data_IF_185482075609
#
_entry.id   IF_185482075609
#
_cell.length_a   1.000
_cell.length_b   1.000
_cell.length_c   1.000
_cell.angle_alpha   90.00
_cell.angle_beta   90.00
_cell.angle_gamma   90.00
#
_symmetry.space_group_name_H-M   'P 1'
#
loop_
_entity.id
_entity.type
_entity.pdbx_description
1 polymer ?
#
# COMPACT_ATOMS: atom_id res chain seq x y z
N UNK A 1 0.74 23.22 -17.24
CA UNK A 1 -0.93 23.06 -15.84
C UNK A 1 -0.31 24.47 -15.72
N UNK A 2 -2.26 25.18 -15.80
CA UNK A 2 -2.20 26.42 -15.20
C UNK A 2 -2.37 26.30 -13.52
N UNK A 3 -1.69 26.11 -12.74
CA UNK A 3 -1.56 26.52 -11.62
C UNK A 3 -1.41 28.08 -11.31
N UNK A 4 -2.85 28.88 -10.95
CA UNK A 4 -3.06 30.68 -10.96
C UNK A 4 -2.74 30.64 -9.40
N UNK A 5 -2.47 30.00 -8.42
CA UNK A 5 -1.89 30.71 -7.65
C UNK A 5 -0.72 31.23 -8.09
N UNK A 6 -0.26 32.24 -7.09
CA UNK A 6 1.29 32.85 -6.92
C UNK A 6 2.47 31.57 -6.59
N UNK A 7 3.73 32.32 -7.16
CA UNK A 7 4.35 31.50 -6.57
C UNK A 7 5.84 31.92 -5.45
N UNK A 8 5.72 31.41 -4.23
CA UNK A 8 7.15 31.91 -3.25
C UNK A 8 8.03 32.59 -4.24
N UNK A 9 9.09 31.29 -4.91
CA UNK A 9 9.98 31.62 -5.64
C UNK A 9 10.09 30.46 -6.74
N UNK A 10 9.58 30.77 -8.02
CA UNK A 10 9.52 30.03 -8.88
C UNK A 10 11.36 29.78 -9.57
N UNK A 11 12.09 30.75 -9.33
CA UNK A 11 13.67 30.78 -10.12
C UNK A 11 14.32 29.68 -8.95
N UNK A 12 13.78 29.77 -8.04
CA UNK A 12 14.44 28.68 -7.04
C UNK A 12 13.51 27.57 -6.68
N UNK A 13 12.65 27.49 -7.05
CA UNK A 13 12.24 25.93 -7.28
C UNK A 13 13.02 25.10 -9.08
N UNK A 14 12.63 26.46 -9.90
CA UNK A 14 13.21 25.47 -11.06
C UNK A 14 14.63 25.13 -10.90
N UNK A 15 15.91 26.57 -10.28
CA UNK A 15 17.23 25.73 -10.16
C UNK A 15 17.11 24.80 -9.89
N UNK A 16 17.05 24.73 -8.41
CA UNK A 16 16.42 23.16 -7.39
C UNK A 16 16.06 21.83 -8.09
N UNK A 17 14.76 21.79 -8.92
CA UNK A 17 14.63 20.78 -10.01
C UNK A 17 15.83 20.61 -11.24
N UNK A 18 16.32 21.57 -11.41
CA UNK A 18 17.16 21.37 -12.57
C UNK A 18 18.57 20.70 -12.05
N UNK A 19 18.81 21.03 -10.69
CA UNK A 19 20.42 20.75 -9.72
C UNK A 19 19.77 19.20 -10.06
N UNK A 20 18.83 19.10 -9.31
CA UNK A 20 18.61 17.77 -9.37
C UNK A 20 18.15 16.55 -10.03
N UNK A 21 17.75 16.89 -11.40
CA UNK A 21 18.05 16.20 -12.55
C UNK A 21 18.84 16.03 -13.25
N UNK A 22 20.02 16.85 -13.36
CA UNK A 22 21.73 16.92 -13.08
C UNK A 22 21.84 15.89 -12.56
N UNK A 23 22.13 16.02 -11.22
CA UNK A 23 22.28 14.35 -10.44
C UNK A 23 22.06 13.39 -10.73
N UNK A 24 20.85 12.78 -10.83
CA UNK A 24 20.21 12.00 -11.59
C UNK A 24 20.49 11.21 -12.45
N UNK A 25 20.89 12.11 -13.45
CA UNK A 25 21.58 11.77 -14.97
C UNK A 25 22.84 11.95 -14.81
N UNK A 26 23.82 11.74 -13.55
CA UNK A 26 25.37 11.54 -13.60
C UNK A 26 25.95 13.44 -14.06
N UNK A 27 25.41 14.41 -13.97
CA UNK A 27 26.38 15.58 -14.60
C UNK A 27 25.83 16.21 -15.51
N UNK A 28 25.24 15.20 -16.82
CA UNK A 28 24.62 15.86 -18.18
C UNK A 28 23.60 15.68 -18.21
N UNK A 29 22.36 16.35 -18.84
CA UNK A 29 21.15 16.28 -19.65
C UNK A 29 21.70 15.73 -21.10
N UNK A 30 21.87 14.43 -21.00
CA UNK A 30 21.58 13.97 -22.62
C UNK A 30 20.88 15.07 -24.12
N UNK A 31 21.56 15.06 -24.41
CA UNK A 31 20.69 16.12 -25.93
C UNK A 31 19.29 15.49 -26.21
N UNK A 32 18.78 14.19 -25.88
CA UNK A 32 17.58 13.19 -26.61
C UNK A 32 16.95 13.43 -25.21
N UNK A 33 16.94 13.75 -24.05
CA UNK A 33 16.48 13.35 -22.99
C UNK A 33 15.43 14.13 -23.13
N UNK A 34 14.06 13.76 -22.29
CA UNK A 34 12.49 14.68 -22.70
C UNK A 34 12.04 14.39 -21.28
N UNK A 35 11.21 15.10 -20.60
CA UNK A 35 10.05 14.68 -19.51
C UNK A 35 9.05 14.94 -20.41
N UNK A 36 8.36 13.75 -19.64
CA UNK A 36 6.69 13.58 -20.24
C UNK A 36 6.17 13.61 -19.05
N UNK A 37 4.72 14.82 -18.63
CA UNK A 37 4.72 14.31 -17.36
C UNK A 37 2.62 13.90 -18.04
N UNK A 38 2.42 13.45 -16.51
CA UNK A 38 0.63 13.83 -16.58
C UNK A 38 -0.03 14.91 -17.15
N UNK A 39 -0.94 15.19 -17.32
CA UNK A 39 -1.46 16.09 -18.17
C UNK A 39 -2.42 17.10 -16.46
N UNK A 40 -2.58 15.95 -15.71
CA UNK A 40 -3.56 16.17 -14.58
C UNK A 40 -2.46 15.86 -13.24
N UNK A 41 -2.70 17.16 -12.35
CA UNK A 41 -2.35 16.96 -11.37
C UNK A 41 -2.77 15.38 -9.92
N UNK A 42 -1.95 15.04 -9.41
CA UNK A 42 -2.08 14.07 -8.56
C UNK A 42 -2.53 14.57 -6.81
N UNK A 43 -3.60 14.92 -5.93
CA UNK A 43 -4.08 15.14 -4.97
C UNK A 43 -3.88 14.53 -3.87
N UNK A 44 -3.11 14.49 -2.64
CA UNK A 44 -2.51 13.71 -1.53
C UNK A 44 -2.91 14.65 -0.53
N UNK A 45 -3.31 14.35 0.61
CA UNK A 45 -3.02 15.16 1.57
C UNK A 45 -3.18 16.75 1.52
N UNK A 46 -1.97 17.41 2.09
CA UNK A 46 -1.65 18.93 1.41
C UNK A 46 -1.37 19.12 0.25
N UNK A 47 -0.40 18.43 -0.36
CA UNK A 47 0.07 18.69 -1.51
C UNK A 47 -0.85 17.97 -2.94
N UNK A 48 -0.49 19.09 -3.99
CA UNK A 48 -0.52 18.56 -5.56
C UNK A 48 0.96 17.52 -6.13
N UNK A 49 0.81 16.52 -6.62
CA UNK A 49 1.63 16.27 -6.73
C UNK A 49 1.86 16.32 -8.54
N UNK A 50 2.91 16.64 -9.53
CA UNK A 50 2.95 16.70 -10.73
C UNK A 50 3.86 15.40 -10.77
N UNK A 51 3.51 14.24 -11.70
CA UNK A 51 3.95 12.83 -11.42
C UNK A 51 4.36 12.98 -13.75
N UNK A 52 5.23 12.56 -13.52
CA UNK A 52 6.28 12.88 -14.85
C UNK A 52 7.23 11.56 -14.98
N UNK A 53 7.51 11.04 -15.74
CA UNK A 53 8.97 9.93 -16.31
C UNK A 53 10.07 11.20 -16.98
N UNK A 54 11.24 10.91 -16.65
CA UNK A 54 12.23 11.49 -17.35
C UNK A 54 12.68 10.59 -18.15
N UNK A 55 12.94 10.32 -19.41
CA UNK A 55 13.17 9.81 -20.77
C UNK A 55 14.48 9.50 -21.43
N UNK A 56 15.02 9.27 -21.26
CA UNK A 56 16.95 9.00 -22.01
C UNK A 56 17.13 7.78 -22.52
N UNK A 57 17.98 7.94 -23.39
CA UNK A 57 18.52 7.09 -24.33
C UNK A 57 18.62 5.28 -23.49
N UNK A 58 18.98 5.97 -21.96
CA UNK A 58 19.43 4.68 -21.31
C UNK A 58 18.92 3.92 -20.31
N UNK A 59 17.66 5.09 -19.75
CA UNK A 59 16.72 4.94 -18.98
C UNK A 59 15.08 5.81 -19.03
N UNK A 60 14.29 4.58 -18.41
CA UNK A 60 13.29 5.88 -17.80
C UNK A 60 13.23 5.90 -16.29
N UNK A 61 12.99 7.05 -15.78
CA UNK A 61 13.07 7.36 -14.57
C UNK A 61 11.68 8.11 -13.92
N UNK A 62 11.45 7.38 -12.66
CA UNK A 62 10.62 8.80 -12.25
C UNK A 62 10.94 10.06 -11.77
N UNK A 63 9.88 10.91 -12.00
CA UNK A 63 9.68 12.28 -11.99
C UNK A 63 8.20 13.08 -10.91
N UNK A 64 9.00 13.12 -9.76
CA UNK A 64 7.58 13.39 -9.03
C UNK A 64 7.90 14.39 -8.06
N UNK A 65 7.37 15.74 -8.35
CA UNK A 65 7.22 16.84 -7.69
C UNK A 65 5.80 17.05 -6.78
N UNK A 66 6.13 17.23 -5.27
CA UNK A 66 5.20 17.63 -4.41
C UNK A 66 5.22 19.48 -4.91
N UNK A 67 4.07 20.05 -4.52
CA UNK A 67 3.53 21.49 -4.72
C UNK A 67 2.99 21.57 -3.47
N UNK A 68 3.63 22.43 -2.43
CA UNK A 68 2.61 22.93 -1.45
C UNK A 68 2.33 24.13 -1.56
N UNK A 69 1.67 24.25 -0.24
CA UNK A 69 0.63 25.53 -0.60
C UNK A 69 1.15 26.36 1.11
N UNK A 70 2.02 27.48 0.92
CA UNK A 70 2.19 28.08 2.30
C UNK A 70 0.95 28.77 2.94
N UNK A 71 1.45 29.40 4.44
CA UNK A 71 0.34 29.64 5.20
C UNK A 71 0.06 31.01 4.45
N UNK A 72 0.47 31.80 3.47
CA UNK A 72 0.15 33.29 3.11
C UNK A 72 -0.19 32.45 1.60
N UNK A 73 -0.35 31.62 1.41
CA UNK A 73 -1.08 30.95 -0.01
C UNK A 73 -0.18 30.95 -1.49
N UNK A 74 0.63 31.13 -1.53
CA UNK A 74 1.69 31.18 -2.10
C UNK A 74 2.28 29.22 -2.77
N UNK A 75 2.92 28.77 -3.85
CA UNK A 75 3.01 27.66 -3.86
C UNK A 75 4.52 27.62 -3.98
N UNK A 76 4.91 26.57 -3.45
CA UNK A 76 6.40 26.11 -3.57
C UNK A 76 6.45 24.69 -3.89
N UNK A 77 7.77 24.44 -4.59
CA UNK A 77 8.11 22.91 -4.53
C UNK A 77 8.86 22.09 -3.75
N UNK A 78 8.45 20.86 -2.79
CA UNK A 78 9.20 20.30 -1.48
C UNK A 78 10.54 19.60 -1.68
N UNK A 79 10.64 19.30 -2.60
CA UNK A 79 11.40 18.01 -3.38
C UNK A 79 11.24 17.91 -4.79
N UNK A 80 12.24 17.25 -5.24
CA UNK A 80 12.26 16.47 -6.15
C UNK A 80 12.56 14.81 -6.48
N UNK A 81 11.85 13.96 -6.52
CA UNK A 81 12.02 12.61 -6.66
C UNK A 81 12.40 12.07 -7.92
N UNK A 82 13.28 11.20 -7.90
CA UNK A 82 14.20 10.51 -9.77
C UNK A 82 13.81 9.27 -9.35
N UNK A 83 13.93 8.31 -8.47
CA UNK A 83 14.19 6.61 -8.41
C UNK A 83 12.98 6.30 -7.82
N UNK A 84 13.49 4.75 -8.88
CA UNK A 84 12.01 4.31 -8.48
C UNK A 84 11.83 3.45 -6.76
N UNK A 85 12.83 3.77 -6.34
CA UNK A 85 12.60 3.79 -4.95
C UNK A 85 11.75 4.62 -3.81
N UNK A 86 11.84 5.79 -4.14
CA UNK A 86 11.42 6.53 -3.54
C UNK A 86 10.04 7.00 -4.47
N UNK A 87 9.41 6.74 -5.65
CA UNK A 87 8.44 6.39 -6.09
C UNK A 87 7.57 5.54 -5.71
N UNK A 88 7.97 4.03 -5.56
CA UNK A 88 7.32 3.22 -5.05
C UNK A 88 6.79 3.35 -3.24
N UNK A 89 7.52 4.13 -2.56
CA UNK A 89 7.36 4.48 -1.23
C UNK A 89 6.15 5.73 -1.38
N UNK A 90 6.30 6.87 -2.44
CA UNK A 90 5.44 7.68 -2.37
C UNK A 90 3.73 7.07 -2.72
N UNK A 91 3.87 6.17 -3.97
CA UNK A 91 2.60 5.22 -4.44
C UNK A 91 2.65 3.65 -3.25
N UNK A 92 2.75 4.47 -2.06
CA UNK A 92 2.87 3.30 -1.33
C UNK A 92 1.78 2.13 -1.22
N UNK A 93 1.74 1.02 -0.08
CA UNK A 93 0.75 0.03 0.24
C UNK A 93 -0.49 0.56 0.91
N UNK A 94 -0.38 1.84 1.52
CA UNK A 94 -1.24 2.37 2.45
C UNK A 94 -2.35 2.88 1.87
N UNK A 95 -3.59 2.63 2.37
CA UNK A 95 -4.74 3.31 1.72
C UNK A 95 -4.69 4.72 1.38
N UNK A 96 -3.99 5.82 1.36
CA UNK A 96 -3.94 7.27 1.34
C UNK A 96 -3.67 7.03 -0.06
N UNK A 97 -4.72 6.77 -1.03
CA UNK A 97 -4.37 7.15 -2.45
C UNK A 97 -4.59 8.36 -2.94
N UNK A 98 -4.04 8.76 -4.06
CA UNK A 98 -3.89 10.01 -4.79
C UNK A 98 -5.60 10.19 -5.39
N UNK A 99 -5.96 11.23 -5.55
CA UNK A 99 -7.30 11.52 -6.07
C UNK A 99 -6.92 12.32 -7.28
N UNK A 100 -6.97 11.92 -8.53
CA UNK A 100 -6.31 12.21 -10.36
C UNK A 100 -7.78 12.05 -10.74
N UNK A 101 -7.82 13.12 -11.54
CA UNK A 101 -8.93 12.74 -12.84
C UNK A 101 -8.19 11.82 -13.83
N UNK A 102 -8.93 10.45 -13.79
CA UNK A 102 -8.29 9.78 -14.67
C UNK A 102 -9.70 9.22 -15.93
N UNK A 103 -9.84 10.26 -16.97
CA UNK A 103 -11.14 9.36 -17.90
C UNK A 103 -10.42 8.34 -18.51
N UNK A 104 -9.01 7.39 -18.52
CA UNK A 104 -9.17 6.40 -19.01
C UNK A 104 -8.31 6.05 -18.19
N UNK A 105 -8.78 5.28 -16.98
CA UNK A 105 -7.92 4.61 -15.88
C UNK A 105 -6.74 3.66 -16.08
N UNK A 106 -7.29 2.69 -17.21
CA UNK A 106 -6.12 1.74 -17.78
C UNK A 106 -5.04 1.92 -18.45
N UNK A 107 -5.13 3.11 -19.28
CA UNK A 107 -3.93 4.05 -19.91
C UNK A 107 -3.03 4.91 -18.69
N UNK A 108 -4.04 5.18 -17.70
CA UNK A 108 -2.61 5.80 -16.90
C UNK A 108 -2.00 4.73 -16.00
N UNK A 109 -2.91 3.60 -15.68
CA UNK A 109 -1.99 2.86 -14.67
C UNK A 109 -1.08 2.14 -15.93
N UNK A 110 -0.88 1.84 -17.11
CA UNK A 110 -0.18 1.40 -17.54
C UNK A 110 0.89 2.37 -18.18
N UNK A 111 0.68 3.99 -17.99
CA UNK A 111 2.05 4.80 -17.99
C UNK A 111 2.60 5.02 -16.40
N UNK A 112 2.07 4.56 -15.94
CA UNK A 112 2.46 4.09 -14.09
C UNK A 112 3.40 3.46 -14.31
N UNK A 113 3.33 2.12 -14.75
CA UNK A 113 4.17 1.28 -14.65
C UNK A 113 5.03 1.13 -14.92
N UNK A 114 5.77 1.97 -15.92
CA UNK A 114 7.04 2.04 -16.53
C UNK A 114 8.16 2.97 -15.34
N UNK A 115 7.36 3.44 -14.13
CA UNK A 115 7.88 4.21 -13.64
C UNK A 115 7.83 3.42 -12.13
N UNK A 116 6.93 2.78 -12.05
CA UNK A 116 6.57 2.29 -11.09
C UNK A 116 6.88 0.72 -10.99
N UNK A 117 7.76 -0.29 -11.55
CA UNK A 117 7.71 -1.88 -12.41
C UNK A 117 7.62 -2.87 -11.38
N UNK A 118 7.63 -2.11 -9.83
CA UNK A 118 7.69 -2.89 -9.03
C UNK A 118 6.01 -3.30 -8.21
N UNK A 119 5.43 -2.31 -9.01
CA UNK A 119 3.67 -2.66 -8.46
C UNK A 119 2.84 -3.35 -9.49
N UNK A 120 1.94 -4.15 -9.10
CA UNK A 120 1.24 -4.91 -9.69
C UNK A 120 0.01 -3.78 -10.25
N UNK A 121 -0.85 -4.26 -11.10
CA UNK A 121 -1.86 -3.76 -11.75
C UNK A 121 -2.83 -3.25 -11.12
N UNK A 122 -3.40 -4.18 -9.81
CA UNK A 122 -4.47 -3.86 -8.65
C UNK A 122 -3.66 -2.53 -7.71
N UNK A 123 -2.42 -2.65 -7.27
CA UNK A 123 -1.72 -1.80 -6.35
C UNK A 123 -1.75 -0.21 -7.34
N UNK A 124 -1.52 -0.07 -8.72
CA UNK A 124 -1.58 0.80 -9.28
C UNK A 124 -3.33 1.41 -9.40
N UNK A 125 -3.97 0.87 -9.78
CA UNK A 125 -5.33 1.15 -9.18
C UNK A 125 -5.89 1.72 -8.47
N UNK A 126 -5.06 1.09 -7.61
CA UNK A 126 -5.52 1.57 -5.74
C UNK A 126 -5.12 2.66 -5.49
N UNK A 127 -3.58 2.73 -6.07
CA UNK A 127 -3.29 3.97 -5.82
C UNK A 127 -3.57 5.40 -6.07
N UNK A 128 -4.49 5.16 -7.13
CA UNK A 128 -5.03 6.52 -8.07
C UNK A 128 -6.30 6.57 -7.99
N UNK A 129 -7.08 5.83 -6.89
CA UNK A 129 -8.44 5.56 -6.22
C UNK A 129 -9.69 4.78 -7.10
N UNK A 130 -9.04 4.14 -7.72
CA UNK A 130 -9.95 3.09 -8.46
C UNK A 130 -10.22 1.61 -7.78
N UNK A 131 -10.33 1.63 -6.71
CA UNK A 131 -10.99 1.01 -5.50
C UNK A 131 -11.30 -0.62 -5.97
N UNK A 132 -12.25 -0.41 -6.88
CA UNK A 132 -13.34 -1.77 -7.67
C UNK A 132 -12.73 -1.80 -8.87
N UNK A 133 -11.83 -1.46 -9.84
CA UNK A 133 -10.82 -1.79 -10.45
C UNK A 133 -9.61 -2.53 -9.65
N UNK A 134 -9.07 -1.98 -8.90
CA UNK A 134 -7.80 -2.58 -7.84
C UNK A 134 -8.21 -3.73 -7.30
N UNK A 135 -9.86 -4.06 -6.46
CA UNK A 135 -10.17 -4.90 -6.19
C UNK A 135 -10.65 -6.58 -7.07
N UNK A 136 -10.86 -5.62 -8.13
CA UNK A 136 -10.85 -7.48 -9.61
C UNK A 136 -9.92 -7.44 -9.89
N UNK A 137 -9.12 -6.62 -10.07
CA UNK A 137 -7.60 -7.47 -10.74
C UNK A 137 -6.76 -8.24 -9.43
N UNK A 138 -7.01 -7.42 -8.22
CA UNK A 138 -6.11 -8.47 -7.04
C UNK A 138 -6.87 -9.80 -7.06
N UNK A 139 -8.35 -9.81 -7.56
CA UNK A 139 -8.97 -11.68 -7.17
C UNK A 139 -8.43 -12.08 -8.72
N UNK A 140 -8.43 -11.75 -9.58
CA UNK A 140 -7.45 -12.06 -10.93
C UNK A 140 -6.37 -12.05 -10.58
N UNK A 141 -5.55 -11.79 -10.22
CA UNK A 141 -3.83 -12.04 -9.33
C UNK A 141 -3.97 -13.39 -8.85
N UNK A 142 -4.87 -13.41 -7.73
CA UNK A 142 -5.18 -14.37 -6.76
C UNK A 142 -5.80 -15.73 -7.61
N UNK A 143 -6.88 -15.66 -8.27
CA UNK A 143 -7.78 -16.75 -9.58
C UNK A 143 -6.28 -17.19 -10.13
N UNK A 144 -5.43 -16.41 -11.27
CA UNK A 144 -4.12 -17.01 -11.70
C UNK A 144 -3.16 -17.26 -11.01
N UNK A 145 -2.91 -17.03 -9.64
CA UNK A 145 -1.90 -17.74 -9.21
C UNK A 145 -2.75 -19.51 -8.52
N UNK A 146 -3.68 -19.09 -8.18
CA UNK A 146 -4.08 -20.35 -7.63
C UNK A 146 -4.68 -21.56 -8.41
N UNK A 147 -4.54 -21.62 -9.67
CA UNK A 147 -4.93 -21.99 -10.51
C UNK A 147 -3.27 -22.96 -11.42
N UNK A 148 -2.19 -22.08 -10.70
CA UNK A 148 -1.09 -22.51 -11.77
C UNK A 148 0.14 -23.43 -10.82
N UNK A 149 -0.47 -23.03 -9.31
CA UNK A 149 0.51 -23.28 -8.23
C UNK A 149 -0.35 -24.61 -7.49
N UNK A 150 0.12 -25.62 -7.19
CA UNK A 150 -0.15 -26.65 -6.05
C UNK A 150 0.27 -26.47 -4.49
N UNK A 151 0.39 -25.19 -4.39
CA UNK A 151 0.48 -24.47 -2.80
C UNK A 151 -0.61 -24.44 -2.35
N UNK A 152 -0.57 -24.93 -0.82
CA UNK A 152 -1.79 -24.98 -0.22
C UNK A 152 -1.30 -23.45 0.79
N UNK A 153 -2.84 -23.12 1.71
CA UNK A 153 -2.72 -22.52 2.23
C UNK A 153 -2.73 -22.79 3.54
N UNK A 154 -1.54 -21.64 4.48
CA UNK A 154 -1.17 -22.37 5.83
C UNK A 154 -1.38 -21.43 6.90
N UNK A 155 -1.23 -21.44 7.80
CA UNK A 155 -1.46 -20.30 8.98
C UNK A 155 0.03 -19.35 8.85
N UNK A 156 -0.60 -17.71 8.39
CA UNK A 156 0.58 -17.32 8.40
C UNK A 156 1.84 -17.25 9.76
N UNK A 157 3.05 -17.16 9.16
CA UNK A 157 4.33 -16.84 9.92
C UNK A 157 4.16 -15.44 11.16
N UNK A 158 4.24 -15.80 12.31
CA UNK A 158 4.48 -15.13 13.18
C UNK A 158 3.88 -15.14 14.43
N UNK A 159 3.67 -13.98 15.35
CA UNK A 159 2.75 -14.29 16.54
C UNK A 159 1.41 -14.28 16.04
N UNK A 160 0.73 -15.31 16.51
CA UNK A 160 -1.14 -15.25 16.65
C UNK A 160 -1.72 -14.22 16.77
N UNK A 161 -2.68 -13.64 15.90
CA UNK A 161 -3.67 -12.55 16.25
C UNK A 161 -4.56 -13.24 17.86
N UNK A 162 -4.88 -12.50 18.61
CA UNK A 162 -5.94 -12.83 19.23
C UNK A 162 -7.11 -12.12 18.68
N UNK A 163 -7.32 -11.65 17.95
CA UNK A 163 -8.68 -11.63 17.38
C UNK A 163 -9.02 -11.95 16.02
N UNK A 164 -7.86 -12.23 15.33
CA UNK A 164 -7.79 -12.33 13.57
C UNK A 164 -7.02 -13.99 13.61
N UNK A 165 -7.62 -14.66 12.62
CA UNK A 165 -6.74 -15.86 12.23
C UNK A 165 -5.99 -15.20 10.81
N UNK A 166 -4.82 -15.79 10.52
CA UNK A 166 -3.94 -14.97 9.55
C UNK A 166 -3.44 -16.33 8.64
N UNK A 167 -3.74 -16.76 7.68
CA UNK A 167 -3.58 -17.34 6.57
C UNK A 167 -2.91 -16.36 5.15
N UNK A 168 -1.98 -17.53 4.28
CA UNK A 168 -0.81 -17.46 3.39
C UNK A 168 -0.90 -18.89 2.90
N UNK A 169 -0.87 -18.11 1.41
CA UNK A 169 -0.14 -18.84 0.56
C UNK A 169 1.63 -18.71 0.29
N UNK A 170 2.01 -19.51 0.57
CA UNK A 170 3.91 -19.19 0.74
C UNK A 170 4.20 -18.38 -0.24
N UNK A 171 4.03 -18.69 -1.46
CA UNK A 171 4.25 -18.17 -2.69
C UNK A 171 3.70 -16.65 -2.84
N UNK A 172 3.00 -16.73 -2.57
CA UNK A 172 1.50 -15.29 -2.84
C UNK A 172 1.75 -14.23 -1.89
N UNK A 173 1.93 -13.03 -2.51
CA UNK A 173 2.19 -11.69 -1.28
C UNK A 173 0.87 -11.23 -0.73
N UNK A 174 -0.19 -12.27 -0.35
CA UNK A 174 -0.82 -11.61 0.27
C UNK A 174 -1.18 -12.48 1.82
N UNK A 175 -1.88 -11.29 2.73
CA UNK A 175 -2.24 -11.94 4.00
C UNK A 175 -3.84 -12.45 4.15
N UNK A 176 -4.27 -13.18 4.23
CA UNK A 176 -6.10 -12.98 4.24
C UNK A 176 -6.56 -13.77 5.87
N UNK A 177 -7.37 -12.59 6.35
CA UNK A 177 -7.70 -12.38 7.91
C UNK A 177 -8.79 -12.40 8.27
N UNK A 178 -8.96 -13.48 9.17
CA UNK A 178 -10.93 -13.73 9.10
C UNK A 178 -10.80 -13.75 10.77
N UNK A 179 -12.21 -13.09 11.22
CA UNK A 179 -12.48 -12.90 12.50
C UNK A 179 -12.75 -13.70 13.58
N UNK A 180 -12.15 -13.75 14.41
CA UNK A 180 -12.15 -15.11 15.79
C UNK A 180 -14.13 -15.28 15.80
N UNK A 181 -14.11 -16.56 16.15
CA UNK A 181 -15.76 -16.62 16.68
C UNK A 181 -15.65 -16.11 17.85
N UNK A 182 -14.40 -16.59 18.95
CA UNK A 182 -14.61 -15.83 20.26
C UNK A 182 -12.72 -15.08 20.25
N UNK A 183 -12.67 -14.42 21.02
CA UNK A 183 -11.55 -13.39 21.50
C UNK A 183 -11.07 -13.88 23.29
N UNK A 184 -9.66 -14.12 22.74
CA UNK A 184 -9.18 -14.21 24.09
C UNK A 184 -9.92 -13.04 25.23
N UNK A 185 -10.24 -13.59 26.99
CA UNK A 185 -10.84 -13.06 27.76
C UNK A 185 -10.82 -11.56 28.15
N UNK A 186 -9.55 -10.94 27.96
CA UNK A 186 -8.69 -10.29 28.10
C UNK A 186 -9.72 -9.33 27.21
N UNK A 187 -9.85 -9.34 26.36
CA UNK A 187 -10.27 -8.02 25.03
C UNK A 187 -11.65 -8.43 24.97
N UNK A 188 -12.35 -7.41 25.82
CA UNK A 188 -13.99 -6.91 25.74
C UNK A 188 -14.08 -6.08 24.20
N UNK A 189 -14.04 -7.24 23.40
CA UNK A 189 -14.39 -6.65 21.72
C UNK A 189 -15.11 -7.68 21.02
N UNK A 190 -16.20 -7.20 20.36
CA UNK A 190 -16.70 -7.73 19.33
C UNK A 190 -16.61 -7.42 17.91
N UNK A 191 -16.93 -8.89 17.13
CA UNK A 191 -16.68 -8.45 15.92
C UNK A 191 -17.02 -7.44 15.09
N UNK A 192 -18.40 -7.14 15.27
CA UNK A 192 -18.64 -5.91 15.11
C UNK A 192 -17.95 -4.37 15.06
N UNK A 193 -17.34 -4.64 16.44
CA UNK A 193 -16.19 -3.26 16.80
C UNK A 193 -15.12 -3.81 15.77
N UNK A 194 -14.69 -4.93 15.85
CA UNK A 194 -13.52 -4.93 15.27
C UNK A 194 -13.61 -4.28 13.25
N UNK A 195 -14.83 -4.77 12.74
CA UNK A 195 -15.25 -4.03 11.37
C UNK A 195 -15.42 -2.83 11.64
N UNK A 196 -15.99 -1.95 12.68
CA UNK A 196 -15.85 -0.64 13.04
C UNK A 196 -14.98 -0.01 13.01
N UNK A 197 -13.84 -0.66 13.54
CA UNK A 197 -12.33 -0.20 13.49
C UNK A 197 -11.84 -0.21 12.11
N UNK A 198 -11.84 -1.50 11.29
CA UNK A 198 -11.19 -1.09 9.86
C UNK A 198 -12.08 -0.22 8.67
N UNK A 199 -13.48 0.19 9.40
CA UNK A 199 -14.07 0.79 8.76
C UNK A 199 -13.72 2.47 9.11
N UNK A 200 -13.58 2.72 10.43
CA UNK A 200 -12.60 3.73 10.72
C UNK A 200 -11.28 4.17 10.27
N UNK A 201 -10.51 3.36 10.04
CA UNK A 201 -9.21 3.34 9.11
C UNK A 201 -9.51 3.36 7.85
N UNK A 202 -10.50 3.35 6.80
CA UNK A 202 -10.94 3.56 5.78
C UNK A 202 -11.70 4.83 5.04
N UNK A 203 -12.22 5.30 6.26
CA UNK A 203 -12.90 6.87 6.58
C UNK A 203 -12.03 7.80 6.91
N UNK A 204 -10.93 7.78 7.34
CA UNK A 204 -10.20 8.64 8.15
C UNK A 204 -8.69 8.48 8.20
N UNK A 205 -8.16 7.23 7.66
CA UNK A 205 -6.60 7.26 7.42
C UNK A 205 -6.37 8.11 5.56
N UNK A 206 -5.82 9.69 6.27
CA UNK A 206 -5.42 10.29 5.56
C UNK A 206 -3.31 10.67 5.41
N UNK A 207 -3.00 9.73 6.26
CA UNK A 207 -1.35 9.75 5.93
C UNK A 207 -1.00 8.70 5.46
N UNK A 208 -1.65 7.58 5.22
CA UNK A 208 -0.76 6.55 4.45
C UNK A 208 -0.12 6.19 5.25
N UNK A 209 -0.29 5.50 6.23
CA UNK A 209 0.82 4.38 7.32
C UNK A 209 -0.23 2.93 7.59
N UNK A 210 -1.68 3.00 7.60
CA UNK A 210 -2.20 2.14 7.75
C UNK A 210 -2.40 1.02 6.36
N UNK A 211 -1.82 0.06 6.09
CA UNK A 211 -2.02 -0.64 4.95
C UNK A 211 -3.59 -0.95 4.51
N UNK A 212 -3.55 -1.55 3.39
CA UNK A 212 -4.72 -1.32 2.50
C UNK A 212 -5.28 -2.70 2.72
N UNK A 213 -6.34 -2.59 2.96
CA UNK A 213 -7.31 -3.57 3.28
C UNK A 213 -8.36 -4.03 2.25
N UNK A 214 -8.31 -5.39 1.27
CA UNK A 214 -9.24 -5.44 0.82
C UNK A 214 -10.90 -6.30 1.67
N UNK A 215 -11.77 -5.90 1.40
CA UNK A 215 -12.46 -6.47 2.23
C UNK A 215 -13.65 -7.35 1.41
N UNK A 216 -13.50 -8.78 1.13
CA UNK A 216 -14.52 -10.04 0.63
C UNK A 216 -15.77 -10.60 1.50
N UNK A 217 -16.95 -10.80 0.56
CA UNK A 217 -17.74 -11.46 1.20
C UNK A 217 -17.88 -12.54 0.87
N UNK A 218 -18.54 -13.89 0.91
CA UNK A 218 -18.12 -15.35 0.79
C UNK A 218 -17.42 -15.40 -0.09
N UNK A 219 -16.16 -15.25 0.11
CA UNK A 219 -14.84 -15.84 -0.36
C UNK A 219 -14.99 -17.14 -0.51
N UNK A 220 -14.71 -17.87 -1.76
CA UNK A 220 -14.62 -19.24 -1.80
C UNK A 220 -13.26 -19.60 -2.10
N UNK A 221 -12.93 -20.80 -1.47
CA UNK A 221 -11.60 -21.67 -1.27
C UNK A 221 -11.59 -23.13 -1.93
N UNK A 222 -11.19 -23.90 -2.05
CA UNK A 222 -11.00 -25.56 -2.71
C UNK A 222 -10.37 -25.68 -1.61
N UNK A 223 -11.22 -26.95 -1.07
CA UNK A 223 -10.27 -27.72 0.24
C UNK A 223 -9.20 -28.53 -0.19
N UNK A 224 -8.62 -28.71 -0.91
CA UNK A 224 -7.36 -29.07 -1.48
C UNK A 224 -5.99 -28.04 -1.42
N UNK A 225 -7.04 -26.94 -1.65
CA UNK A 225 -5.64 -25.96 -1.33
C UNK A 225 -5.52 -25.43 0.04
N UNK A 226 -6.19 -26.63 1.06
CA UNK A 226 -6.37 -25.69 2.63
C UNK A 226 -5.27 -26.95 2.97
N UNK A 227 -4.17 -26.44 3.88
CA UNK A 227 -3.66 -27.77 4.36
C UNK A 227 -4.58 -28.04 5.60
N UNK A 228 -4.00 -29.14 5.74
CA UNK A 228 -5.17 -29.79 6.94
C UNK A 228 -5.08 -29.29 8.48
N UNK A 229 -4.13 -28.72 8.99
CA UNK A 229 -3.80 -27.98 9.96
C UNK A 229 -4.40 -26.54 9.98
N UNK A 230 -4.36 -26.41 9.01
CA UNK A 230 -4.99 -24.96 8.50
C UNK A 230 -6.60 -24.59 8.56
N UNK A 231 -7.39 -26.02 8.48
CA UNK A 231 -8.57 -26.45 8.23
C UNK A 231 -9.12 -26.84 9.88
N UNK A 232 -8.94 -27.62 9.98
CA UNK A 232 -8.59 -27.94 11.56
C UNK A 232 -8.64 -26.19 12.52
N UNK A 233 -7.88 -25.33 12.16
CA UNK A 233 -7.83 -23.91 13.14
C UNK A 233 -8.89 -23.40 12.51
N UNK A 234 -9.05 -23.25 10.88
CA UNK A 234 -10.37 -22.58 10.35
C UNK A 234 -11.49 -22.87 11.38
N UNK A 235 -12.01 -23.94 11.28
CA UNK A 235 -13.12 -24.62 12.20
C UNK A 235 -13.08 -24.43 13.60
N UNK A 236 -12.43 -24.25 14.43
CA UNK A 236 -12.03 -24.49 15.69
C UNK A 236 -11.97 -22.89 15.79
N UNK A 237 -11.69 -21.69 15.48
CA UNK A 237 -12.05 -20.29 15.54
C UNK A 237 -12.72 -19.38 15.16
N UNK A 238 -12.86 -20.30 13.58
CA UNK A 238 -14.07 -19.11 12.81
C UNK A 238 -14.90 -19.93 12.20
N UNK A 239 -15.36 -21.29 12.73
CA UNK A 239 -16.42 -22.23 12.17
C UNK A 239 -17.75 -21.61 12.01
N UNK A 240 -18.61 -20.40 12.85
CA UNK A 240 -19.21 -19.90 11.86
C UNK A 240 -19.05 -19.03 10.99
N UNK A 241 -18.13 -18.81 10.50
CA UNK A 241 -17.94 -17.98 9.22
C UNK A 241 -17.82 -19.17 7.91
N UNK A 242 -17.74 -20.36 8.21
CA UNK A 242 -17.48 -21.39 6.94
C UNK A 242 -18.85 -21.42 6.81
N UNK A 243 -18.94 -21.91 5.61
CA UNK A 243 -19.98 -22.48 5.17
C UNK A 243 -19.56 -23.70 3.95
N UNK A 244 -19.86 -24.62 3.95
CA UNK A 244 -19.48 -25.99 3.40
C UNK A 244 -19.77 -26.58 2.24
N UNK A 245 -19.65 -25.98 0.68
CA UNK A 245 -19.84 -26.47 -0.29
C UNK A 245 -19.18 -27.54 -1.16
N UNK A 246 -19.33 -28.56 -0.08
CA UNK A 246 -18.87 -29.83 -0.61
C UNK A 246 -16.78 -29.92 -0.98
N UNK A 247 -16.23 -29.49 -2.13
CA UNK A 247 -15.24 -29.24 -2.64
C UNK A 247 -14.79 -28.08 -1.95
N UNK A 248 -15.62 -27.61 -1.73
CA UNK A 248 -14.93 -25.96 -1.23
C UNK A 248 -15.98 -25.70 0.14
N UNK A 249 -15.13 -24.37 0.57
CA UNK A 249 -15.76 -23.64 1.70
C UNK A 249 -15.66 -22.45 1.15
N UNK A 250 -17.18 -21.43 1.74
CA UNK A 250 -17.04 -20.14 1.66
C UNK A 250 -16.89 -19.40 2.48
N UNK A 251 -16.06 -18.58 3.11
CA UNK A 251 -15.92 -17.71 4.30
C UNK A 251 -16.07 -16.47 4.28
N UNK A 252 -17.47 -16.14 5.08
CA UNK A 252 -19.21 -15.08 5.00
C UNK A 252 -18.17 -13.92 5.01
N UNK A 253 -16.98 -14.02 5.85
CA UNK A 253 -16.27 -12.17 5.62
C UNK A 253 -14.74 -12.63 5.66
N UNK A 254 -14.25 -11.89 4.87
CA UNK A 254 -12.20 -11.67 4.29
C UNK A 254 -12.05 -10.64 4.69
N UNK A 255 -10.81 -10.63 5.20
CA UNK A 255 -10.37 -9.19 4.52
C UNK A 255 -8.34 -9.60 4.02
N UNK A 256 -8.13 -8.88 2.89
CA UNK A 256 -6.92 -9.58 2.43
C UNK A 256 -5.76 -8.50 2.19
N UNK A 257 -4.82 -8.75 2.53
CA UNK A 257 -4.04 -7.39 2.69
C UNK A 257 -2.69 -7.83 1.70
N UNK A 258 -1.78 -6.72 1.87
CA UNK A 258 -0.29 -7.32 1.42
C UNK A 258 0.20 -8.17 2.84
N UNK A 259 0.82 -8.88 1.95
CA UNK A 259 1.96 -9.38 3.16
C UNK A 259 3.53 -8.93 3.05
N UNK A 260 3.63 -8.32 4.43
CA UNK A 260 4.85 -7.60 5.26
C UNK A 260 5.55 -8.62 5.89
N UNK A 261 6.81 -8.14 6.40
CA UNK A 261 7.51 -9.22 7.52
C UNK A 261 7.20 -8.18 8.42
N UNK A 262 6.63 -8.64 9.66
CA UNK A 262 6.54 -7.89 10.62
C UNK A 262 7.46 -7.15 11.35
N UNK A 263 7.61 -5.95 12.07
CA UNK A 263 9.17 -5.49 12.19
C UNK A 263 9.72 -6.13 13.41
N UNK A 264 8.99 -6.86 14.13
CA UNK A 264 9.65 -7.62 15.64
C UNK A 264 10.84 -8.44 14.83
N UNK A 265 10.16 -9.54 13.42
CA UNK A 265 11.34 -10.25 12.61
C UNK A 265 12.01 -9.70 12.17
N UNK A 266 11.86 -8.17 11.27
CA UNK A 266 12.55 -7.52 10.81
C UNK A 266 13.81 -7.13 11.43
N UNK A 267 13.57 -6.42 12.71
CA UNK A 267 14.91 -6.07 13.49
C UNK A 267 15.91 -7.25 13.80
N UNK A 268 15.41 -8.41 14.22
CA UNK A 268 15.94 -9.35 14.02
C UNK A 268 17.16 -9.93 13.08
N UNK A 269 16.74 -9.24 11.64
CA UNK A 269 17.88 -9.56 10.38
C UNK A 269 18.51 -8.68 10.13
N UNK A 270 18.63 -7.69 10.60
CA UNK A 270 19.19 -6.59 10.38
C UNK A 270 19.62 -5.89 11.44
N UNK A 271 20.84 -4.94 10.58
CA UNK A 271 21.99 -4.03 11.57
C UNK A 271 22.50 -2.56 11.40
N UNK A 272 23.36 -2.49 11.66
CA UNK A 272 24.02 -0.52 11.35
C UNK A 272 23.03 0.12 10.74
N UNK A 273 22.91 0.97 9.63
CA UNK A 273 21.92 1.74 8.97
C UNK A 273 20.64 0.75 8.90
N UNK A 274 20.53 0.08 7.96
CA UNK A 274 18.96 -0.30 8.42
C UNK A 274 18.14 -0.46 8.84
N UNK A 275 18.62 -0.96 10.55
CA UNK A 275 18.27 -0.86 12.02
C UNK A 275 17.91 0.58 12.21
N UNK A 276 18.64 1.47 11.93
CA UNK A 276 18.54 2.98 12.46
C UNK A 276 17.14 2.88 11.81
N UNK A 277 17.11 3.09 10.36
CA UNK A 277 16.00 3.63 9.31
C UNK A 277 14.89 2.80 9.99
N UNK A 278 14.83 1.66 10.09
CA UNK A 278 13.57 0.82 10.45
C UNK A 278 12.67 1.30 11.76
N UNK A 279 13.67 1.68 12.74
CA UNK A 279 13.50 2.30 14.53
C UNK A 279 12.72 3.74 13.96
N UNK A 280 13.59 4.63 12.97
CA UNK A 280 13.43 5.98 13.06
C UNK A 280 11.89 6.07 12.75
N UNK A 281 11.78 5.22 11.12
CA UNK A 281 10.41 5.09 10.58
C UNK A 281 9.49 4.50 11.17
N UNK A 282 9.75 3.46 12.11
CA UNK A 282 8.33 3.11 13.43
C UNK A 282 8.03 4.80 14.32
N UNK A 283 9.28 5.22 14.57
CA UNK A 283 8.63 6.30 15.42
C UNK A 283 8.17 7.56 14.66
N UNK A 284 8.53 7.61 13.20
CA UNK A 284 7.66 9.01 12.26
C UNK A 284 6.70 8.29 12.14
N UNK A 285 6.12 6.58 11.66
CA UNK A 285 5.31 6.68 11.61
C UNK A 285 3.87 6.64 12.79
N UNK A 286 4.09 6.24 14.13
CA UNK A 286 3.54 6.68 15.25
C UNK A 286 3.16 8.32 15.36
N UNK A 287 4.54 9.10 15.26
CA UNK A 287 3.90 10.72 15.18
C UNK A 287 2.98 10.79 14.41
N UNK A 288 2.72 10.21 13.09
CA UNK A 288 1.59 10.94 11.76
C UNK A 288 0.86 10.01 12.29
N UNK A 289 0.55 9.13 12.43
CA UNK A 289 -0.50 8.65 12.90
C UNK A 289 -1.67 9.04 14.32
N UNK A 290 -0.43 9.69 15.36
CA UNK A 290 -0.98 10.34 16.64
C UNK A 290 -1.86 12.18 15.65
N UNK A 291 -0.75 12.55 15.12
CA UNK A 291 -0.84 13.88 14.59
C UNK A 291 -2.36 13.29 13.63
N UNK A 292 -2.79 12.21 12.75
CA UNK A 292 -4.18 11.83 12.58
C UNK A 292 -4.83 11.61 13.52
N UNK A 293 -4.92 11.76 14.64
CA UNK A 293 -6.38 10.95 15.50
C UNK A 293 -6.22 9.77 15.38
N UNK A 294 -5.17 9.03 14.94
CA UNK A 294 -5.44 7.48 14.80
C UNK A 294 -4.17 6.92 15.72
N UNK A 295 -5.04 6.59 16.19
CA UNK A 295 -4.62 5.61 17.56
C UNK A 295 -4.44 4.16 17.91
N UNK A 296 -3.60 3.66 17.15
CA UNK A 296 -3.24 1.86 17.47
C UNK A 296 -3.67 1.64 18.99
N UNK A 297 -4.52 0.48 18.91
CA UNK A 297 -5.15 0.21 20.01
C UNK A 297 -3.20 -0.99 20.93
N UNK A 298 -3.01 -1.18 19.96
CA UNK A 298 -1.83 -1.62 20.29
C UNK A 298 -0.09 -1.51 19.25
N UNK A 299 0.52 -0.60 19.82
CA UNK A 299 1.76 -0.38 19.20
C UNK A 299 3.23 -1.34 19.57
N UNK A 300 2.45 -2.64 19.61
CA UNK A 300 3.87 -2.91 19.33
C UNK A 300 4.17 -3.94 17.79
N UNK A 301 5.55 -4.05 18.05
CA UNK A 301 6.31 -4.01 16.64
C UNK A 301 5.86 -5.19 16.08
N UNK A 302 5.08 -6.39 16.17
CA UNK A 302 4.80 -7.23 15.21
C UNK A 302 3.32 -6.74 14.45
N UNK A 303 2.79 -5.75 14.96
CA UNK A 303 1.79 -4.97 14.34
C UNK A 303 2.53 -3.98 13.23
N UNK A 304 3.34 -3.87 13.23
CA UNK A 304 4.26 -3.22 12.07
C UNK A 304 4.69 -3.85 11.01
N UNK A 305 4.30 -3.61 9.77
CA UNK A 305 5.00 -4.26 8.86
C UNK A 305 6.06 -3.35 8.15
N UNK A 306 7.52 -3.94 7.18
CA UNK A 306 8.01 -3.60 6.45
C UNK A 306 8.32 -3.80 4.77
#
# INVERSE_FOLDING_TARGET
LPLRLPWQNKGRDIGYIVSHLREALGGELLSQSHLQVANELFYRNKAAWLVGKLITPMATLPFLLPIHRSDDGQLFVDTCLTTHAEASIVFGFARSYFMVYAPLPAALVEWLREILPGKTTAELYMAIGCQKHAKTESYREYLHYVTRSDEQFIEAPGIRGMVMLVFTLPGFDRVFKVIKDRFAPQKEMTAAHVRACYQLVKEHDRVGRMADTQEFENFVLDKRQIAPELMTLLQAEAGNKLTDLGDRIAISHLYIERRMVPLNIWLEQVEGQALRDAVEEYGNAIRQLAAANIFPGDMLFKNFGV
#
